data_IF_721199351303
#
_entry.id   IF_721199351303
#
_cell.length_a   1.000
_cell.length_b   1.000
_cell.length_c   1.000
_cell.angle_alpha   90.00
_cell.angle_beta   90.00
_cell.angle_gamma   90.00
#
_symmetry.space_group_name_H-M   'P 1'
#
loop_
_entity.id
_entity.type
_entity.pdbx_description
1 polymer ?
#
# COMPACT_ATOMS: atom_id res chain seq x y z
N UNK A 1 -14.78 0.42 -10.95
CA UNK A 1 -14.96 0.40 -9.44
C UNK A 1 -14.43 1.82 -9.01
N UNK A 2 -14.51 2.55 -8.05
CA UNK A 2 -14.62 3.78 -7.52
C UNK A 2 -13.27 4.30 -6.63
N UNK A 3 -12.52 5.02 -7.57
CA UNK A 3 -11.45 5.35 -6.73
C UNK A 3 -11.56 6.64 -5.65
N UNK A 4 -12.85 6.63 -5.16
CA UNK A 4 -13.04 7.62 -4.31
C UNK A 4 -13.50 6.72 -3.40
N UNK A 5 -13.19 5.32 -2.86
CA UNK A 5 -12.86 4.32 -2.03
C UNK A 5 -10.89 4.19 -1.69
N UNK A 6 -10.85 4.25 -3.20
CA UNK A 6 -9.15 4.04 -2.82
C UNK A 6 -8.79 5.55 -1.53
N UNK A 7 -9.43 6.47 -1.66
CA UNK A 7 -9.07 7.78 -1.18
C UNK A 7 -8.99 7.83 0.34
N UNK A 8 -10.41 7.39 0.63
CA UNK A 8 -10.65 7.38 1.86
C UNK A 8 -10.00 6.24 2.59
N UNK A 9 -9.47 5.26 2.13
CA UNK A 9 -8.90 4.34 2.78
C UNK A 9 -7.50 4.38 3.08
N UNK A 10 -6.75 5.74 2.54
CA UNK A 10 -5.09 5.99 2.91
C UNK A 10 -5.40 6.86 4.15
N UNK A 11 -6.56 7.24 4.99
CA UNK A 11 -6.46 7.75 6.23
C UNK A 11 -6.97 6.77 7.19
N UNK A 12 -7.43 6.15 7.57
CA UNK A 12 -8.26 5.33 8.58
C UNK A 12 -7.33 3.92 8.30
N UNK A 13 -7.37 3.41 9.76
CA UNK A 13 -6.99 2.17 9.97
C UNK A 13 -8.31 0.48 9.48
N UNK A 14 -8.02 0.25 8.46
CA UNK A 14 -8.70 -1.01 7.98
C UNK A 14 -9.44 -0.84 6.63
N UNK A 15 -9.24 0.02 5.99
CA UNK A 15 -10.20 0.34 4.81
C UNK A 15 -9.35 -0.55 3.19
N UNK A 16 -8.52 -0.61 3.64
CA UNK A 16 -7.51 -1.85 2.37
C UNK A 16 -8.95 -3.11 2.29
N UNK A 17 -9.30 -3.39 3.27
CA UNK A 17 -10.13 -4.43 3.51
C UNK A 17 -11.36 -4.55 2.73
N UNK A 18 -11.97 -2.83 2.09
CA UNK A 18 -13.24 -2.41 1.71
C UNK A 18 -13.24 -2.97 0.09
N UNK A 19 -12.07 -2.38 -0.67
CA UNK A 19 -11.72 -2.66 -1.94
C UNK A 19 -10.44 -3.34 -2.02
N UNK A 20 -9.66 -4.52 -1.92
CA UNK A 20 -8.37 -4.70 -2.09
C UNK A 20 -7.64 -4.67 -3.73
N UNK A 21 -8.82 -4.71 -4.23
CA UNK A 21 -8.55 -4.77 -5.98
C UNK A 21 -7.44 -4.01 -6.43
N UNK A 22 -7.34 -2.83 -6.74
CA UNK A 22 -6.49 -1.43 -6.99
C UNK A 22 -4.93 -2.11 -6.45
N UNK A 23 -4.96 -2.05 -5.30
CA UNK A 23 -4.07 -2.03 -4.70
C UNK A 23 -2.61 -3.31 -4.80
N UNK A 24 -3.83 -4.99 -5.25
CA UNK A 24 -3.39 -5.84 -5.30
C UNK A 24 -2.57 -5.77 -7.11
N UNK A 25 -3.38 -5.05 -7.95
CA UNK A 25 -2.73 -4.72 -9.16
C UNK A 25 -1.22 -3.54 -9.20
N UNK A 26 -1.58 -2.55 -8.14
CA UNK A 26 -0.28 -2.02 -8.20
C UNK A 26 0.93 -2.61 -7.24
N UNK A 27 0.42 -3.51 -6.46
CA UNK A 27 1.55 -4.62 -6.11
C UNK A 27 2.01 -5.70 -6.83
N UNK A 28 1.48 -5.98 -7.95
CA UNK A 28 1.70 -6.72 -8.95
C UNK A 28 2.45 -6.29 -9.76
N UNK A 29 1.99 -5.08 -10.31
CA UNK A 29 2.60 -4.22 -11.26
C UNK A 29 4.21 -3.95 -10.84
N UNK A 30 4.56 -3.45 -9.90
CA UNK A 30 5.52 -3.54 -9.18
C UNK A 30 7.09 -4.71 -9.29
N UNK A 31 6.03 -5.69 -8.81
CA UNK A 31 6.50 -6.74 -8.59
C UNK A 31 7.41 -7.51 -9.88
N UNK A 32 6.40 -6.93 -11.14
CA UNK A 32 6.68 -7.40 -12.06
C UNK A 32 7.54 -6.41 -12.93
N UNK A 33 6.99 -5.36 -12.80
CA UNK A 33 8.44 -4.45 -13.54
C UNK A 33 9.83 -4.56 -13.32
N UNK A 34 10.02 -4.80 -12.12
CA UNK A 34 11.37 -5.06 -11.43
C UNK A 34 11.93 -3.60 -10.96
N UNK A 35 11.31 -2.86 -10.82
CA UNK A 35 12.11 -1.33 -10.29
C UNK A 35 11.99 -1.49 -8.95
N UNK A 36 13.90 -1.85 -8.54
CA UNK A 36 14.23 -2.07 -7.04
C UNK A 36 13.77 -0.99 -6.11
N UNK A 37 14.39 -0.29 -6.99
CA UNK A 37 14.65 1.39 -6.21
C UNK A 37 13.60 1.89 -5.68
N UNK A 38 11.81 1.69 -5.73
CA UNK A 38 10.97 2.37 -5.40
C UNK A 38 10.58 2.43 -4.15
N UNK A 39 11.29 0.92 -3.50
CA UNK A 39 10.75 0.20 -1.80
C UNK A 39 12.14 0.04 -1.17
N UNK A 40 12.34 0.02 -0.01
CA UNK A 40 13.19 -0.99 0.39
C UNK A 40 12.69 -2.16 0.67
N UNK A 41 13.41 -3.48 0.38
CA UNK A 41 13.27 -4.66 1.14
C UNK A 41 12.22 -4.86 1.97
N UNK A 42 11.82 -4.48 3.11
CA UNK A 42 11.45 -4.13 4.47
C UNK A 42 9.80 -3.51 3.46
N UNK A 43 9.55 -2.69 3.12
CA UNK A 43 8.20 -2.39 2.62
C UNK A 43 7.71 -3.06 1.46
N UNK A 44 8.78 -3.39 0.59
CA UNK A 44 7.94 -4.76 -0.43
C UNK A 44 7.51 -5.58 0.29
N UNK A 45 8.23 -6.43 1.09
CA UNK A 45 7.89 -7.84 2.02
C UNK A 45 6.71 -7.24 3.23
N UNK A 46 6.32 -6.32 3.59
CA UNK A 46 4.98 -5.53 3.71
C UNK A 46 4.35 -5.27 3.08
N UNK A 47 4.52 -4.83 1.78
CA UNK A 47 3.55 -4.73 0.35
C UNK A 47 2.75 -6.03 0.13
N UNK A 48 3.54 -7.06 -0.01
CA UNK A 48 3.47 -8.50 0.08
C UNK A 48 2.85 -9.06 0.77
N UNK A 49 3.33 -9.11 2.17
CA UNK A 49 2.61 -9.89 3.42
C UNK A 49 0.72 -9.24 3.26
N UNK A 50 1.08 -7.96 2.91
CA UNK A 50 -0.49 -7.33 3.27
C UNK A 50 -1.40 -7.58 2.08
N UNK A 51 -1.16 -7.08 0.86
CA UNK A 51 -2.21 -6.76 -0.04
C UNK A 51 -2.04 -8.82 -0.99
N UNK A 52 -1.04 -9.11 -1.00
CA UNK A 52 -1.00 -10.55 -1.98
C UNK A 52 -1.68 -11.81 -0.97
N UNK A 53 -0.36 -11.84 -0.11
CA UNK A 53 -1.03 -12.74 0.83
C UNK A 53 -2.22 -12.53 2.24
N UNK A 54 -2.50 -11.09 2.07
CA UNK A 54 -3.91 -11.26 3.25
C UNK A 54 -3.00 -11.38 4.84
N UNK A 55 -2.13 -11.40 5.02
CA UNK A 55 -1.41 -11.80 6.20
C UNK A 55 -2.27 -10.85 7.64
N UNK A 56 -3.05 -11.20 9.29
CA UNK A 56 -3.06 -10.43 9.44
C UNK A 56 -2.56 -9.65 10.27
N UNK A 57 -2.30 -7.96 11.14
CA UNK A 57 -1.40 -7.36 11.45
C UNK A 57 -0.48 -8.21 12.75
N UNK A 58 -1.85 -8.61 13.31
CA UNK A 58 -1.03 -8.98 14.92
C UNK A 58 0.39 -9.48 15.11
N UNK A 59 0.95 -10.24 14.89
CA UNK A 59 2.22 -11.01 14.41
C UNK A 59 3.11 -10.54 13.44
N UNK A 60 2.78 -10.30 12.23
CA UNK A 60 2.89 -9.92 11.24
C UNK A 60 3.92 -8.27 10.74
N UNK A 61 3.80 -7.30 12.00
CA UNK A 61 4.27 -6.08 12.83
C UNK A 61 5.21 -6.15 13.02
N UNK A 62 5.57 -7.06 13.87
CA UNK A 62 6.72 -7.67 14.36
C UNK A 62 7.81 -8.55 13.78
N UNK A 63 7.03 -9.47 13.15
CA UNK A 63 7.81 -10.28 12.37
C UNK A 63 9.10 -9.25 10.94
N UNK A 64 8.29 -8.15 10.78
CA UNK A 64 9.38 -7.06 10.10
C UNK A 64 9.86 -6.27 10.37
N UNK A 65 9.96 -6.39 12.04
CA UNK A 65 10.67 -5.54 13.13
C UNK A 65 9.97 -4.23 12.96
N UNK A 66 8.80 -3.61 13.24
CA UNK A 66 8.21 -2.61 13.20
C UNK A 66 7.45 -2.59 14.47
N UNK A 67 8.04 -1.20 15.30
CA UNK A 67 7.79 -1.48 16.91
C UNK A 67 6.39 -1.41 17.48
N UNK A 68 5.71 -1.05 16.16
CA UNK A 68 3.91 -1.41 16.44
C UNK A 68 3.09 -2.05 15.28
N UNK A 69 1.82 -2.54 15.28
CA UNK A 69 0.76 -2.12 14.46
C UNK A 69 0.77 -1.20 13.75
N UNK A 70 0.40 0.03 13.97
CA UNK A 70 0.05 1.28 13.57
C UNK A 70 1.17 1.97 12.74
N UNK A 71 2.47 1.49 13.38
CA UNK A 71 3.96 1.67 12.25
C UNK A 71 3.74 0.98 11.41
N UNK A 72 3.85 -0.25 10.96
CA UNK A 72 3.71 -0.67 10.00
C UNK A 72 2.16 -0.59 9.22
N UNK A 73 1.27 -0.10 9.47
CA UNK A 73 0.20 0.18 8.57
C UNK A 73 0.29 2.09 8.19
N UNK A 74 1.20 2.25 8.87
CA UNK A 74 1.63 4.05 8.12
C UNK A 74 2.80 3.35 7.39
N UNK A 75 3.37 2.90 7.21
CA UNK A 75 4.92 2.40 6.52
C UNK A 75 4.27 1.65 5.27
N UNK A 76 3.25 0.75 5.04
CA UNK A 76 2.09 0.36 4.23
C UNK A 76 1.71 1.65 3.48
N UNK A 77 1.31 2.33 4.04
CA UNK A 77 0.60 4.02 2.98
C UNK A 77 1.73 4.76 2.76
N UNK A 78 2.56 5.02 3.01
CA UNK A 78 3.78 5.51 2.83
C UNK A 78 4.55 4.81 1.28
N UNK A 79 5.02 3.50 1.53
CA UNK A 79 5.17 2.54 0.56
C UNK A 79 4.23 2.51 -0.68
N UNK A 80 2.86 2.84 -0.31
CA UNK A 80 1.94 2.87 -1.74
C UNK A 80 2.21 4.07 -2.54
N UNK A 81 2.65 5.03 -2.05
CA UNK A 81 2.92 6.98 -2.51
C UNK A 81 3.71 6.57 -4.54
N UNK A 82 4.99 6.07 -3.76
CA UNK A 82 5.66 5.92 -5.19
C UNK A 82 5.47 4.87 -5.70
N UNK A 83 4.49 3.90 -5.68
CA UNK A 83 3.93 3.41 -6.54
C UNK A 83 2.63 3.62 -7.12
N UNK A 84 1.68 4.39 -6.39
CA UNK A 84 0.62 5.21 -7.25
C UNK A 84 0.92 6.27 -8.07
N UNK A 85 2.34 6.88 -7.58
CA UNK A 85 3.56 7.90 -8.85
C UNK A 85 3.21 7.24 -9.80
N UNK A 86 4.37 6.02 -9.65
CA UNK A 86 4.50 5.19 -11.12
C UNK A 86 3.70 4.52 -12.02
N UNK A 87 2.64 4.11 -11.31
CA UNK A 87 2.30 2.62 -12.12
C UNK A 87 0.09 3.33 -11.85
N UNK A 88 -0.07 4.29 -10.76
CA UNK A 88 -1.60 4.85 -11.09
C UNK A 88 -2.04 5.50 -12.77
N UNK A 89 -3.24 4.60 -12.52
CA UNK A 89 -4.08 5.96 -13.43
C UNK A 89 -4.14 7.19 -13.37
N UNK A 90 -4.40 8.49 -14.04
CA UNK A 90 -4.32 9.89 -13.67
C UNK A 90 -5.86 9.49 -12.64
N UNK A 91 -6.59 8.79 -12.32
CA UNK A 91 -7.67 9.30 -11.37
C UNK A 91 -6.69 8.61 -9.86
N UNK A 92 -6.44 7.98 -9.80
CA UNK A 92 -5.37 7.08 -9.01
C UNK A 92 -4.31 8.31 -8.48
N UNK A 93 -3.62 9.03 -9.21
CA UNK A 93 -2.66 9.85 -8.99
C UNK A 93 -3.23 11.35 -9.11
N UNK A 94 -4.71 11.78 -9.52
CA UNK A 94 -5.60 13.07 -8.82
C UNK A 94 -5.91 12.40 -6.81
N UNK A 95 -6.00 11.49 -6.92
CA UNK A 95 -6.72 11.39 -5.63
C UNK A 95 -5.71 10.76 -4.74
N UNK A 96 -4.62 10.38 -5.00
CA UNK A 96 -3.37 10.42 -3.76
C UNK A 96 -2.81 12.13 -3.64
N UNK A 97 -2.95 13.34 -4.40
CA UNK A 97 -2.76 14.78 -4.33
C UNK A 97 -3.34 15.14 -3.48
N UNK A 98 -4.63 14.66 -3.34
CA UNK A 98 -5.55 15.07 -1.87
C UNK A 98 -5.03 15.11 -0.84
N UNK A 99 -4.71 14.12 -0.30
CA UNK A 99 -3.75 13.64 1.26
C UNK A 99 -3.07 14.05 1.41
N UNK A 100 -1.73 14.57 0.13
CA UNK A 100 -0.42 15.40 0.17
C UNK A 100 -0.44 17.11 0.13
N UNK A 101 -1.48 17.48 0.52
CA UNK A 101 -2.01 19.09 0.52
C UNK A 101 -2.06 19.40 1.88
#
# INVERSE_FOLDING_TARGET
ADWRVVAAAAHGPGMYSVDPGPFRDLATAHLVSGAPDLLSDREERLLVGKLLQARPWDDFAGELGYHSTSQAMRALGDALRPLVDAYGTPAAQAELSRFTE
#
